data_IF_318691549371
#
_entry.id   IF_318691549371
#
_cell.length_a   1.000
_cell.length_b   1.000
_cell.length_c   1.000
_cell.angle_alpha   90.00
_cell.angle_beta   90.00
_cell.angle_gamma   90.00
#
_symmetry.space_group_name_H-M   'P 1'
#
loop_
_entity.id
_entity.type
_entity.pdbx_description
1 polymer ?
#
# COMPACT_ATOMS: atom_id res chain seq x y z
N UNK A 1 7.22 -5.30 19.00
CA UNK A 1 7.34 -6.33 20.06
C UNK A 1 6.51 -7.42 19.46
N UNK A 2 6.66 -8.57 19.65
CA UNK A 2 6.13 -9.58 18.63
C UNK A 2 5.73 -10.32 19.97
N UNK A 3 5.59 -9.85 20.94
CA UNK A 3 4.85 -10.77 22.42
C UNK A 3 3.88 -10.01 23.16
N UNK A 4 3.34 -8.95 22.53
CA UNK A 4 2.26 -8.21 23.19
C UNK A 4 1.22 -9.26 22.47
N UNK A 5 0.12 -9.97 23.41
CA UNK A 5 -1.20 -10.35 22.84
C UNK A 5 -1.88 -9.23 23.17
N UNK A 6 -2.25 -8.82 21.27
CA UNK A 6 -3.32 -7.40 21.07
C UNK A 6 -4.81 -7.70 21.05
N UNK A 7 -5.41 -9.59 21.14
CA UNK A 7 -6.26 -10.06 21.35
C UNK A 7 -6.50 -10.78 19.79
N UNK A 8 -7.85 -10.56 19.30
CA UNK A 8 -8.48 -10.73 18.66
C UNK A 8 -9.35 -9.40 17.64
N UNK A 9 -9.36 -9.15 16.40
CA UNK A 9 -10.10 -7.88 16.09
C UNK A 9 -11.24 -8.25 14.88
N UNK A 10 -12.68 -8.06 15.12
CA UNK A 10 -13.15 -8.31 13.15
C UNK A 10 -12.46 -7.48 12.17
N UNK A 11 -12.09 -6.41 12.79
CA UNK A 11 -11.46 -5.33 11.57
C UNK A 11 -9.64 -4.95 11.76
N UNK A 12 -8.93 -5.14 11.07
CA UNK A 12 -7.83 -4.85 10.97
C UNK A 12 -7.71 -3.36 9.89
N UNK A 13 -7.07 -2.74 10.27
CA UNK A 13 -6.81 -1.49 9.03
C UNK A 13 -4.82 -1.19 9.12
N UNK A 14 -4.60 -1.24 8.10
CA UNK A 14 -3.15 -0.69 8.06
C UNK A 14 -3.27 0.37 6.56
N UNK A 15 -2.72 1.50 6.82
CA UNK A 15 -2.41 2.65 5.64
C UNK A 15 -0.70 2.58 5.60
N UNK A 16 -0.22 2.06 4.25
CA UNK A 16 0.91 2.20 4.23
C UNK A 16 2.15 1.50 5.09
N UNK A 17 1.58 0.00 5.63
CA UNK A 17 2.45 -0.95 6.19
C UNK A 17 3.11 -2.04 5.47
N UNK A 18 2.39 -2.33 4.39
CA UNK A 18 2.85 -3.70 3.74
C UNK A 18 4.19 -3.50 3.18
N UNK A 19 3.95 -2.22 2.43
CA UNK A 19 5.08 -2.01 1.51
C UNK A 19 6.31 -1.50 2.18
N UNK A 20 6.68 -1.63 3.32
CA UNK A 20 7.98 -1.46 4.27
C UNK A 20 8.55 -2.85 4.35
N UNK A 21 8.11 -3.97 3.84
CA UNK A 21 8.83 -5.35 4.28
C UNK A 21 10.15 -5.30 3.38
N UNK A 22 10.90 -5.33 3.55
CA UNK A 22 12.31 -5.39 2.67
C UNK A 22 12.50 -6.44 1.75
N UNK A 23 11.67 -7.36 1.44
CA UNK A 23 11.79 -9.35 1.01
C UNK A 23 9.99 -9.87 1.41
N UNK A 24 9.82 -10.56 0.24
CA UNK A 24 8.70 -11.14 0.25
C UNK A 24 8.45 -12.05 1.56
N UNK A 25 10.31 -12.52 2.30
CA UNK A 25 9.28 -13.52 3.57
C UNK A 25 9.07 -12.60 4.68
N UNK A 26 9.82 -11.17 4.51
CA UNK A 26 9.26 -9.98 5.80
C UNK A 26 7.75 -9.80 5.48
N UNK A 27 7.09 -9.65 4.05
CA UNK A 27 5.86 -9.42 3.63
C UNK A 27 4.67 -10.18 4.24
N UNK A 28 5.47 -12.42 3.89
CA UNK A 28 4.50 -13.09 4.26
C UNK A 28 4.48 -13.02 6.19
N UNK A 29 5.61 -12.59 6.78
CA UNK A 29 5.38 -12.67 8.16
C UNK A 29 4.49 -11.42 8.65
N UNK A 30 4.16 -10.68 8.03
CA UNK A 30 3.62 -9.53 8.11
C UNK A 30 1.95 -9.82 8.06
N UNK A 31 1.65 -10.48 6.51
CA UNK A 31 0.34 -11.54 6.20
C UNK A 31 0.07 -11.78 8.11
N UNK A 32 0.90 -13.27 8.11
CA UNK A 32 0.43 -14.12 8.85
C UNK A 32 0.10 -12.99 10.37
N UNK A 33 1.30 -12.45 10.88
CA UNK A 33 0.99 -11.50 12.40
C UNK A 33 -0.78 -11.46 12.06
N UNK A 34 -1.28 -10.61 10.52
CA UNK A 34 -2.21 -9.70 10.79
C UNK A 34 -3.24 -10.74 10.68
N UNK A 35 -2.92 -11.69 9.94
CA UNK A 35 -4.11 -13.12 9.46
C UNK A 35 -4.37 -14.22 11.50
N UNK A 36 -3.36 -13.91 12.24
CA UNK A 36 -3.49 -14.88 13.55
C UNK A 36 -3.87 -13.54 14.49
N UNK A 37 -4.81 -12.80 14.08
CA UNK A 37 -5.66 -11.95 14.86
C UNK A 37 -7.19 -11.72 14.41
N UNK A 38 -6.95 -12.16 12.90
CA UNK A 38 -8.80 -12.22 12.64
C UNK A 38 -9.25 -13.43 12.98
N UNK A 39 -10.26 -13.08 13.47
CA UNK A 39 -11.57 -14.36 13.85
C UNK A 39 -11.80 -14.65 11.78
N UNK A 40 -12.43 -15.98 11.87
CA UNK A 40 -13.21 -16.24 10.75
C UNK A 40 -14.33 -15.57 10.49
N UNK A 41 -14.15 -15.21 9.14
CA UNK A 41 -14.89 -13.99 8.69
C UNK A 41 -14.36 -12.13 9.06
N UNK A 42 -13.32 -12.50 9.80
CA UNK A 42 -12.50 -11.03 9.75
C UNK A 42 -11.96 -10.29 8.84
N UNK A 43 -11.62 -9.20 8.23
CA UNK A 43 -11.23 -8.52 7.37
C UNK A 43 -10.12 -7.61 8.21
N UNK A 44 -9.63 -7.76 6.58
CA UNK A 44 -8.33 -6.87 6.38
C UNK A 44 -8.13 -5.64 5.68
N UNK A 45 -8.09 -4.39 5.96
CA UNK A 45 -8.14 -3.48 4.97
C UNK A 45 -7.02 -2.62 4.78
N UNK A 46 -6.01 -2.78 3.81
CA UNK A 46 -4.94 -2.02 3.70
C UNK A 46 -4.77 -0.77 2.17
N UNK A 47 -3.91 0.18 2.64
CA UNK A 47 -3.40 1.28 1.28
C UNK A 47 -1.95 0.23 1.39
N UNK A 48 -1.58 0.35 0.00
CA UNK A 48 -0.45 0.13 -0.36
C UNK A 48 0.18 0.82 -1.40
N UNK A 49 1.11 0.52 -1.87
CA UNK A 49 1.89 1.21 -3.44
C UNK A 49 1.18 0.08 -3.97
N UNK A 50 1.02 0.96 -5.46
CA UNK A 50 -0.23 0.73 -7.23
C UNK A 50 0.84 -0.83 -7.32
N UNK A 51 0.93 -2.05 -7.36
CA UNK A 51 1.34 -2.83 -7.78
C UNK A 51 1.59 -3.00 -9.85
N UNK A 52 0.33 -2.25 -10.27
CA UNK A 52 0.55 -1.67 -11.57
C UNK A 52 1.28 -0.69 -12.16
N UNK A 53 1.89 0.32 -11.65
CA UNK A 53 2.54 1.33 -11.76
C UNK A 53 3.86 0.43 -12.54
N UNK A 54 4.53 1.22 -13.84
CA UNK A 54 5.72 1.02 -14.35
C UNK A 54 6.89 1.64 -13.90
N UNK A 55 8.19 1.49 -13.84
CA UNK A 55 9.06 2.85 -13.11
C UNK A 55 8.79 3.77 -13.92
N UNK A 56 8.39 3.95 -14.88
CA UNK A 56 8.17 5.69 -15.58
C UNK A 56 7.06 5.86 -15.01
N UNK A 57 6.33 5.38 -14.48
CA UNK A 57 5.22 6.09 -14.09
C UNK A 57 5.46 6.35 -12.50
N UNK A 58 6.16 6.07 -11.68
CA UNK A 58 6.83 6.74 -10.61
C UNK A 58 6.92 8.82 -10.13
N UNK A 59 6.67 8.95 -11.22
CA UNK A 59 6.94 10.85 -11.49
C UNK A 59 5.59 11.46 -11.31
N UNK A 60 5.85 12.87 -11.07
CA UNK A 60 4.58 13.47 -11.18
C UNK A 60 3.66 13.74 -10.09
N UNK A 61 4.07 13.38 -8.82
CA UNK A 61 3.35 13.72 -8.15
C UNK A 61 3.13 15.04 -6.98
N UNK A 62 4.27 16.04 -8.05
CA UNK A 62 4.57 17.08 -6.89
C UNK A 62 3.94 18.00 -6.21
N UNK A 63 2.71 18.12 -7.24
CA UNK A 63 1.69 19.36 -6.81
C UNK A 63 0.97 18.63 -5.48
N UNK A 64 0.84 16.71 -5.88
CA UNK A 64 0.33 16.50 -4.54
C UNK A 64 1.43 15.98 -3.22
N UNK A 65 2.40 16.68 -3.09
CA UNK A 65 3.38 17.09 -1.93
C UNK A 65 4.17 15.86 -2.16
N UNK A 66 4.70 15.04 -2.91
CA UNK A 66 5.34 14.14 -2.69
C UNK A 66 5.77 13.79 -4.43
N UNK A 67 7.10 13.55 -4.45
CA UNK A 67 7.26 12.45 -5.61
C UNK A 67 8.20 11.25 -4.83
N UNK A 68 8.23 10.28 -6.13
CA UNK A 68 9.13 8.99 -6.02
C UNK A 68 9.89 8.40 -7.30
N UNK A 69 10.91 7.74 -6.79
CA UNK A 69 11.04 7.47 -7.74
C UNK A 69 11.08 5.65 -7.26
N UNK A 70 11.77 4.43 -8.23
CA UNK A 70 12.15 2.92 -7.89
C UNK A 70 13.39 2.64 -8.55
N UNK A 71 13.93 1.49 -8.12
CA UNK A 71 15.17 1.40 -7.93
C UNK A 71 15.34 0.18 -9.40
N UNK A 72 16.26 0.31 -10.13
CA UNK A 72 15.86 -0.74 -11.71
C UNK A 72 16.73 -2.22 -11.78
N UNK A 73 16.39 -3.46 -12.37
CA UNK A 73 15.45 -3.43 -12.90
C UNK A 73 14.21 -3.23 -11.46
N UNK A 74 12.94 -2.80 -12.60
CA UNK A 74 11.19 -3.22 -11.62
C UNK A 74 11.71 -4.64 -11.20
N UNK A 75 11.26 -5.01 -9.61
CA UNK A 75 11.48 -6.19 -9.48
C UNK A 75 11.27 -6.56 -7.65
N UNK A 76 9.75 -7.44 -7.22
CA UNK A 76 9.88 -7.81 -5.89
C UNK A 76 11.10 -7.29 -5.23
N UNK A 77 10.73 -6.95 -4.47
CA UNK A 77 11.70 -6.09 -3.32
C UNK A 77 12.44 -4.54 -3.25
N UNK A 78 12.26 -4.21 -4.82
CA UNK A 78 13.04 -3.09 -5.25
C UNK A 78 12.58 -1.71 -4.35
N UNK A 79 13.58 -1.07 -4.12
CA UNK A 79 13.66 0.05 -2.80
C UNK A 79 12.85 1.06 -4.08
N UNK A 80 11.47 1.70 -3.56
CA UNK A 80 10.92 2.77 -3.39
C UNK A 80 11.41 4.06 -2.61
N UNK A 81 12.07 5.58 -3.31
CA UNK A 81 12.20 6.55 -2.35
C UNK A 81 11.21 7.34 -3.03
N UNK A 82 10.85 8.05 -1.50
CA UNK A 82 9.58 9.12 -1.25
C UNK A 82 10.65 10.20 -1.31
N UNK A 83 10.28 11.19 -1.58
CA UNK A 83 10.48 12.43 -1.77
C UNK A 83 9.29 13.27 -0.99
N UNK A 84 9.05 13.28 -0.14
CA UNK A 84 7.91 14.00 0.50
C UNK A 84 8.51 15.78 1.06
N UNK A 85 7.03 16.57 0.44
CA UNK A 85 7.69 18.20 0.55
C UNK A 85 6.59 18.56 2.10
N UNK A 86 7.01 18.58 3.07
CA UNK A 86 6.55 19.32 3.79
C UNK A 86 6.79 20.70 3.90
N UNK A 87 5.86 22.18 3.55
CA UNK A 87 6.40 23.46 3.61
C UNK A 87 7.58 23.48 2.72
N UNK A 88 8.76 23.94 3.66
CA UNK A 88 9.97 24.51 3.38
C UNK A 88 10.64 23.00 3.27
N UNK A 89 10.32 21.88 3.85
CA UNK A 89 11.61 21.23 4.53
C UNK A 89 11.00 19.71 3.35
N UNK A 90 12.07 19.10 3.32
CA UNK A 90 11.95 17.61 2.24
C UNK A 90 12.74 16.42 3.17
N UNK A 91 12.10 15.81 3.33
CA UNK A 91 12.25 14.61 3.61
C UNK A 91 12.09 12.78 3.14
N UNK A 92 12.77 12.13 3.17
CA UNK A 92 13.13 11.11 2.37
C UNK A 92 12.47 10.06 3.22
N UNK A 93 11.62 8.70 2.75
CA UNK A 93 11.02 7.53 3.26
C UNK A 93 11.44 6.45 2.17
N UNK A 94 11.70 5.14 2.49
CA UNK A 94 12.12 4.05 2.05
C UNK A 94 10.68 3.55 1.81
N UNK A 95 10.28 2.44 0.90
CA UNK A 95 9.52 1.62 0.73
C UNK A 95 10.09 0.13 -0.06
N UNK A 96 9.42 -0.66 -0.49
CA UNK A 96 9.32 -1.72 -1.51
C UNK A 96 8.44 -1.90 -2.52
N UNK A 97 8.34 -2.28 -3.18
CA UNK A 97 7.54 -2.74 -4.64
C UNK A 97 7.73 -3.63 -4.70
N UNK A 98 6.31 -4.36 -4.72
CA UNK A 98 6.05 -6.45 -4.54
C UNK A 98 5.10 -6.05 -6.34
N UNK A 99 5.62 -6.73 -6.95
CA UNK A 99 4.15 -7.29 -7.70
C UNK A 99 2.89 -8.25 -7.37
N UNK A 100 1.44 -8.05 -7.47
CA UNK A 100 0.48 -8.18 -6.95
C UNK A 100 0.29 -9.98 -6.92
N UNK A 101 1.07 -10.38 -7.69
CA UNK A 101 0.99 -11.88 -7.44
C UNK A 101 1.98 -12.42 -6.39
N UNK A 102 3.26 -11.31 -5.92
CA UNK A 102 3.59 -11.47 -4.46
C UNK A 102 2.60 -10.75 -3.45
N UNK A 103 1.96 -10.01 -3.59
CA UNK A 103 0.95 -9.71 -2.09
C UNK A 103 0.14 -11.02 -2.20
N UNK A 104 -0.96 -11.13 -3.15
CA UNK A 104 -2.12 -12.85 -3.05
C UNK A 104 -0.74 -13.74 -2.48
N UNK A 105 0.23 -14.12 -3.09
CA UNK A 105 1.22 -15.13 -2.68
C UNK A 105 1.02 -15.14 -1.23
N UNK A 106 1.89 -13.94 -0.48
CA UNK A 106 2.06 -13.81 0.57
C UNK A 106 0.72 -13.93 1.64
N UNK A 107 -0.65 -13.06 1.52
CA UNK A 107 -1.73 -13.60 2.15
C UNK A 107 -2.28 -15.00 1.81
N UNK A 108 -2.35 -15.71 0.47
CA UNK A 108 -2.68 -16.73 0.78
C UNK A 108 -1.94 -17.80 1.62
N UNK A 109 -0.01 -17.63 1.96
CA UNK A 109 0.59 -18.51 2.59
C UNK A 109 0.26 -17.99 4.12
N UNK A 110 -0.20 -16.95 4.52
CA UNK A 110 -1.05 -16.56 5.96
C UNK A 110 -2.36 -17.06 6.01
N UNK A 111 -2.69 -17.89 5.18
CA UNK A 111 -4.59 -18.19 5.11
C UNK A 111 -5.70 -17.35 4.61
N UNK A 112 -5.29 -16.24 4.23
CA UNK A 112 -5.99 -15.15 3.59
C UNK A 112 -6.02 -15.68 2.29
N UNK A 113 -7.49 -15.87 1.68
CA UNK A 113 -7.96 -16.52 0.13
C UNK A 113 -8.32 -15.29 -0.42
N UNK A 114 -9.36 -14.73 -0.04
CA UNK A 114 -10.42 -13.99 -0.43
C UNK A 114 -9.66 -12.48 -0.12
N UNK A 115 -9.19 -12.11 -1.67
CA UNK A 115 -8.69 -10.95 -1.29
C UNK A 115 -9.29 -9.68 -2.92
N UNK A 116 -9.48 -8.94 -2.66
CA UNK A 116 -10.70 -8.03 -3.62
C UNK A 116 -9.34 -6.25 -2.92
N UNK A 117 -8.98 -5.82 -4.89
CA UNK A 117 -8.34 -5.19 -4.96
C UNK A 117 -9.48 -3.84 -5.68
N UNK A 118 -9.07 -2.92 -4.98
CA UNK A 118 -10.07 -1.88 -4.56
C UNK A 118 -9.58 -0.58 -5.31
N UNK A 119 -9.72 0.04 -6.81
CA UNK A 119 -8.87 1.27 -7.46
C UNK A 119 -9.39 2.63 -6.53
N UNK A 120 -8.96 3.61 -6.14
CA UNK A 120 -9.38 5.08 -5.61
C UNK A 120 -10.41 5.31 -6.22
N UNK A 121 -10.63 6.04 -5.40
CA UNK A 121 -12.58 6.59 -6.28
C UNK A 121 -12.17 8.32 -5.34
N UNK A 122 -13.01 9.11 -6.09
CA UNK A 122 -12.87 10.53 -4.99
C UNK A 122 -14.24 10.74 -4.65
N UNK A 123 -13.86 11.09 -3.01
CA UNK A 123 -15.27 11.76 -2.66
C UNK A 123 -15.86 13.07 -2.95
N UNK A 124 -17.07 13.44 -2.38
CA UNK A 124 -17.53 14.93 -2.98
C UNK A 124 -16.54 15.73 -1.88
N UNK A 125 -16.10 15.31 -0.93
CA UNK A 125 -15.07 16.76 -0.05
C UNK A 125 -13.87 16.51 -0.81
N UNK A 126 -13.28 15.90 -1.11
CA UNK A 126 -11.88 15.67 -2.21
C UNK A 126 -12.83 16.56 -3.24
N UNK A 127 -13.51 16.69 -3.99
CA UNK A 127 -14.14 16.85 -5.46
C UNK A 127 -14.02 18.77 -4.86
N UNK A 128 -14.88 19.51 -3.37
CA UNK A 128 -15.30 20.60 -3.37
C UNK A 128 -14.28 21.10 -2.75
N UNK A 129 -13.34 20.72 -2.41
CA UNK A 129 -11.95 20.65 -1.40
C UNK A 129 -10.99 21.66 -2.96
N UNK A 130 -10.73 20.24 -4.19
CA UNK A 130 -9.66 21.30 -4.95
C UNK A 130 -10.49 21.14 -6.97
N UNK A 131 -11.45 20.43 -6.52
CA UNK A 131 -11.90 20.44 -8.03
C UNK A 131 -11.43 19.02 -8.82
N UNK A 132 -12.12 18.37 -9.64
CA UNK A 132 -12.29 16.90 -10.75
C UNK A 132 -10.56 17.52 -11.38
N UNK A 133 -10.27 18.09 -11.79
CA UNK A 133 -9.51 18.64 -12.64
C UNK A 133 -7.89 18.50 -11.57
N UNK A 134 -7.92 18.80 -10.41
CA UNK A 134 -6.63 18.99 -9.42
C UNK A 134 -6.27 16.65 -9.66
N UNK A 135 -7.17 16.45 -9.16
CA UNK A 135 -6.84 14.54 -8.84
C UNK A 135 -7.03 13.78 -10.50
N UNK A 136 -6.99 14.40 -11.29
CA UNK A 136 -6.95 13.83 -12.62
C UNK A 136 -6.20 12.73 -12.84
N UNK A 137 -4.89 13.18 -12.62
CA UNK A 137 -3.46 13.00 -12.97
C UNK A 137 -3.41 11.87 -12.31
N UNK A 138 -3.63 12.35 -10.51
CA UNK A 138 -3.69 10.99 -9.76
C UNK A 138 -4.32 10.19 -10.25
N UNK A 139 -5.66 9.72 -10.07
CA UNK A 139 -6.78 8.79 -10.55
C UNK A 139 -6.35 8.06 -12.09
N UNK A 140 -5.55 8.75 -12.78
CA UNK A 140 -4.99 8.39 -13.74
C UNK A 140 -3.58 7.04 -13.95
N UNK A 141 -2.91 7.80 -12.83
CA UNK A 141 -2.07 6.93 -12.68
C UNK A 141 -1.76 6.71 -11.15
N UNK A 142 -2.42 6.17 -10.44
CA UNK A 142 -2.82 6.23 -8.55
C UNK A 142 -1.48 5.52 -8.31
N UNK A 143 -0.84 6.27 -7.41
CA UNK A 143 0.10 5.62 -6.58
C UNK A 143 0.46 4.71 -5.89
N UNK A 144 -1.36 4.66 -5.44
CA UNK A 144 -1.50 3.33 -4.53
C UNK A 144 -2.99 2.83 -4.74
N UNK A 145 -3.16 1.53 -3.87
CA UNK A 145 -4.30 0.77 -4.01
C UNK A 145 -5.02 0.58 -2.96
N UNK A 146 -5.93 0.44 -2.79
CA UNK A 146 -6.42 -0.27 -1.56
C UNK A 146 -6.81 -1.88 -2.04
N UNK A 147 -6.76 -3.04 -0.38
CA UNK A 147 -6.87 -4.14 -0.80
C UNK A 147 -7.97 -4.27 0.06
N UNK A 148 -8.95 -5.56 0.10
CA UNK A 148 -9.67 -5.65 1.24
C UNK A 148 -9.36 -7.41 1.09
N UNK A 149 -9.30 -7.84 2.50
CA UNK A 149 -8.88 -8.78 2.94
C UNK A 149 -9.81 -9.71 3.63
N UNK A 150 -10.23 -11.31 3.31
CA UNK A 150 -11.17 -11.58 4.37
C UNK A 150 -10.60 -13.22 4.39
N UNK A 151 -10.45 -13.67 5.81
CA UNK A 151 -10.14 -15.05 6.68
C UNK A 151 -11.15 -15.89 6.52
#
# INVERSE_FOLDING_TARGET
DATTDLGSFDLITAAYLLHYAPDEATLTRMCANIAARLPSGGRFVTLNENPEQTAEQFAGYEQYGFNKTVELPLRDGATITYWMIAGRDMFRIHAHWFSRATYERALAAAGINSVTWHPLCLDEAGVAAHGDEYWREYLSNPPIVALECCV
#
